data_IF_548420542387
#
_entry.id   IF_548420542387
#
_cell.length_a   1.000
_cell.length_b   1.000
_cell.length_c   1.000
_cell.angle_alpha   90.00
_cell.angle_beta   90.00
_cell.angle_gamma   90.00
#
_symmetry.space_group_name_H-M   'P 1'
#
loop_
_entity.id
_entity.type
_entity.pdbx_description
1 polymer ?
#
# COMPACT_ATOMS: atom_id res chain seq x y z
N UNK A 1 6.61 14.15 -7.97
CA UNK A 1 6.19 15.35 -8.87
C UNK A 1 4.39 15.52 -9.28
N UNK A 2 3.75 14.27 -8.98
CA UNK A 2 2.70 14.46 -8.94
C UNK A 2 1.90 15.13 -7.84
N UNK A 3 2.39 14.93 -6.66
CA UNK A 3 1.52 15.89 -5.67
C UNK A 3 2.33 17.81 -5.95
N UNK A 4 3.24 18.06 -6.26
CA UNK A 4 3.70 19.39 -6.73
C UNK A 4 2.71 19.74 -7.80
N UNK A 5 2.74 19.37 -8.82
CA UNK A 5 1.66 19.89 -9.87
C UNK A 5 0.70 20.04 -9.21
N UNK A 6 -0.29 18.88 -8.46
CA UNK A 6 -1.32 19.32 -8.24
C UNK A 6 -1.85 20.44 -6.97
N UNK A 7 -0.59 20.41 -6.03
CA UNK A 7 -0.52 21.77 -4.96
C UNK A 7 -0.56 22.89 -5.70
N UNK A 8 0.56 22.84 -7.00
CA UNK A 8 0.59 24.45 -7.43
C UNK A 8 -0.76 24.69 -8.34
N UNK A 9 -1.31 23.97 -8.66
CA UNK A 9 -2.56 24.46 -9.30
C UNK A 9 -3.80 24.91 -8.68
N UNK A 10 -3.90 23.73 -7.48
CA UNK A 10 -4.65 23.46 -6.74
C UNK A 10 -5.15 23.95 -5.57
N UNK A 11 -3.77 24.73 -5.02
CA UNK A 11 -3.29 25.34 -3.52
C UNK A 11 -4.52 24.62 -2.67
N UNK A 12 -4.82 22.64 -2.32
CA UNK A 12 -5.36 22.32 -1.62
C UNK A 12 -4.53 21.12 -0.92
N UNK A 13 -4.42 20.66 0.11
CA UNK A 13 -3.99 19.23 1.00
C UNK A 13 -4.38 18.20 0.10
N UNK A 14 -3.44 17.31 -0.15
CA UNK A 14 -3.43 15.86 -1.18
C UNK A 14 -3.63 14.81 -0.22
N UNK A 15 -4.69 14.25 -0.60
CA UNK A 15 -4.85 13.06 0.47
C UNK A 15 -4.65 11.79 -1.12
N UNK A 16 -3.65 10.98 -0.87
CA UNK A 16 -3.69 9.36 -1.83
C UNK A 16 -4.61 8.71 -1.17
N UNK A 17 -5.52 8.96 -1.77
CA UNK A 17 -6.96 7.64 -1.45
C UNK A 17 -6.99 6.22 -2.03
N UNK A 18 -5.77 5.77 -2.80
CA UNK A 18 -5.92 4.04 -3.03
C UNK A 18 -4.14 4.66 -4.08
N UNK A 19 -3.41 3.58 -3.51
CA UNK A 19 -2.36 2.99 -4.02
C UNK A 19 -1.93 1.56 -3.27
N UNK A 20 -1.62 0.59 -4.49
CA UNK A 20 -1.69 -0.62 -4.04
C UNK A 20 -0.71 -1.05 -5.46
N UNK A 21 -0.15 -2.41 -5.04
CA UNK A 21 0.17 -2.81 -6.16
C UNK A 21 -0.54 -4.66 -6.10
N UNK A 22 -1.04 -5.17 -7.30
CA UNK A 22 -1.37 -6.50 -8.22
C UNK A 22 0.03 -7.66 -7.82
N UNK A 23 -0.25 -9.13 -6.85
CA UNK A 23 0.78 -9.76 -7.08
C UNK A 23 0.15 -10.91 -6.79
N UNK A 24 0.97 -12.18 -7.51
CA UNK A 24 0.23 -13.60 -7.17
C UNK A 24 0.79 -13.84 -5.85
N UNK A 25 0.20 -14.02 -5.06
CA UNK A 25 0.36 -13.98 -3.49
C UNK A 25 0.11 -15.70 -3.55
N UNK A 26 0.84 -16.42 -2.76
CA UNK A 26 0.36 -17.89 -2.64
C UNK A 26 1.04 -17.44 -1.00
N UNK A 27 0.43 -18.76 -0.34
CA UNK A 27 0.51 -19.32 0.77
C UNK A 27 2.48 -19.97 0.66
N UNK A 28 3.20 -19.18 1.17
CA UNK A 28 4.40 -20.11 1.54
C UNK A 28 4.85 -21.48 2.46
N UNK A 29 5.21 -22.95 2.38
CA UNK A 29 5.42 -23.34 3.58
C UNK A 29 6.08 -23.49 4.75
N UNK A 30 6.14 -22.17 5.10
CA UNK A 30 5.70 -21.64 6.54
C UNK A 30 4.72 -21.04 6.92
N UNK A 31 3.08 -21.14 6.00
CA UNK A 31 2.42 -20.46 5.97
C UNK A 31 2.34 -19.12 5.98
N UNK A 32 3.45 -18.44 5.88
CA UNK A 32 3.45 -16.64 5.13
C UNK A 32 3.39 -16.44 3.69
N UNK A 33 3.05 -15.18 3.95
CA UNK A 33 2.62 -15.16 2.47
C UNK A 33 3.88 -13.96 2.57
N UNK A 34 4.99 -14.24 1.33
CA UNK A 34 6.38 -13.24 0.98
C UNK A 34 5.96 -12.29 -0.07
N UNK A 35 5.32 -11.34 0.42
CA UNK A 35 4.96 -10.03 -0.78
C UNK A 35 6.44 -9.04 -0.73
N UNK A 36 7.37 -9.33 -0.72
CA UNK A 36 8.29 -8.15 -0.70
C UNK A 36 8.61 -7.50 -1.62
N UNK A 37 7.46 -7.38 -2.63
CA UNK A 37 7.35 -6.54 -4.42
C UNK A 37 6.44 -5.76 -4.04
N UNK A 38 5.43 -5.70 -2.78
CA UNK A 38 4.43 -5.25 -2.46
C UNK A 38 5.30 -4.09 -1.77
N UNK A 39 6.30 -4.34 -0.66
CA UNK A 39 6.69 -3.68 0.59
C UNK A 39 7.69 -2.79 -0.58
N UNK A 40 8.39 -3.48 -1.41
CA UNK A 40 9.21 -2.49 -1.97
C UNK A 40 8.32 -1.54 -2.80
N UNK A 41 7.37 -1.90 -3.59
CA UNK A 41 6.18 -0.60 -4.16
C UNK A 41 6.18 0.46 -3.34
N UNK A 42 5.21 0.10 -1.77
CA UNK A 42 4.62 0.78 -1.19
C UNK A 42 5.89 2.31 -0.56
N UNK A 43 7.46 1.34 0.10
CA UNK A 43 8.15 1.77 0.22
C UNK A 43 8.84 2.92 -0.58
N UNK A 44 8.78 2.99 -1.53
CA UNK A 44 9.23 3.88 -2.71
C UNK A 44 8.54 4.47 -2.93
N UNK A 45 7.09 4.33 -2.92
CA UNK A 45 5.76 5.14 -2.57
C UNK A 45 5.56 6.47 -1.85
N UNK A 46 5.50 6.16 -0.80
CA UNK A 46 5.86 6.42 0.82
C UNK A 46 7.28 7.02 1.12
N UNK A 47 8.17 6.98 0.23
CA UNK A 47 9.33 7.88 0.04
C UNK A 47 9.11 8.86 -0.49
N UNK A 48 8.66 8.88 -1.73
CA UNK A 48 7.96 9.87 -2.54
C UNK A 48 7.65 11.45 -2.13
N UNK A 49 6.65 10.43 -1.31
CA UNK A 49 4.96 11.31 -0.51
C UNK A 49 5.90 12.01 0.58
N UNK A 50 6.91 11.47 0.84
CA UNK A 50 7.27 11.73 2.43
C UNK A 50 8.41 13.40 2.08
N UNK A 51 8.81 12.49 0.95
CA UNK A 51 9.56 14.02 0.42
C UNK A 51 9.01 15.19 -0.17
N UNK A 52 7.82 14.96 -0.98
CA UNK A 52 6.80 15.85 -1.21
C UNK A 52 6.49 16.75 0.14
N UNK A 53 6.30 15.74 1.69
CA UNK A 53 5.88 16.77 2.73
C UNK A 53 7.41 17.66 2.96
N UNK A 54 8.54 16.98 2.73
CA UNK A 54 9.59 17.63 2.86
C UNK A 54 9.97 19.31 2.07
N UNK A 55 9.46 19.16 1.00
CA UNK A 55 9.30 20.30 -0.02
C UNK A 55 8.14 21.74 0.43
N UNK A 56 7.69 21.56 1.46
CA UNK A 56 6.26 22.62 1.72
C UNK A 56 4.91 21.81 1.00
N UNK A 57 5.01 20.58 0.44
CA UNK A 57 3.71 20.45 -0.20
C UNK A 57 2.48 19.62 1.12
N UNK A 58 1.95 20.61 1.12
CA UNK A 58 0.20 19.75 2.15
C UNK A 58 0.14 18.49 1.99
N UNK A 59 1.09 17.25 2.12
CA UNK A 59 0.63 16.43 1.82
C UNK A 59 -0.15 15.36 3.04
N UNK A 60 -1.81 15.03 3.42
CA UNK A 60 -2.40 15.18 4.42
C UNK A 60 -2.50 13.29 4.49
N UNK A 61 -2.60 13.00 4.01
CA UNK A 61 -3.00 11.40 3.82
C UNK A 61 -2.53 10.33 2.91
N UNK A 62 -2.42 9.01 3.39
CA UNK A 62 -2.08 8.08 2.47
C UNK A 62 -2.85 6.58 2.96
N UNK A 63 -3.68 6.12 1.63
CA UNK A 63 -3.82 4.98 2.12
C UNK A 63 -3.61 3.62 0.63
N UNK A 64 -3.51 2.76 1.62
CA UNK A 64 -2.97 1.64 0.61
C UNK A 64 -4.52 1.18 0.31
N UNK A 65 -3.86 0.46 -0.92
CA UNK A 65 -5.13 -0.03 -1.73
C UNK A 65 -4.19 -1.90 -1.58
N UNK A 66 -5.28 -2.68 -1.34
CA UNK A 66 -6.57 -2.26 -0.33
C UNK A 66 -5.82 -3.17 0.77
N UNK A 67 -7.13 -3.24 2.10
CA UNK A 67 -6.89 -3.92 3.09
C UNK A 67 -7.02 -5.23 3.02
N UNK A 68 -7.98 -6.07 2.20
CA UNK A 68 -7.78 -7.28 2.12
C UNK A 68 -7.90 -7.45 0.50
N UNK A 69 -7.30 -8.95 0.07
CA UNK A 69 -7.68 -9.25 -1.08
C UNK A 69 -9.64 -9.31 -1.61
N UNK A 70 -9.74 -8.80 -2.91
CA UNK A 70 -10.90 -8.46 -3.06
C UNK A 70 -11.47 -8.92 -4.53
N UNK A 71 -12.52 -8.66 -5.28
CA UNK A 71 -12.64 -8.53 -6.91
C UNK A 71 -12.29 -7.60 -7.29
N UNK A 72 -11.48 -7.85 -7.96
CA UNK A 72 -10.81 -6.69 -8.87
C UNK A 72 -11.28 -6.69 -10.84
N UNK A 73 -12.78 -6.17 -10.65
CA UNK A 73 -13.27 -5.98 -11.91
C UNK A 73 -13.37 -6.77 -12.74
N UNK A 74 -12.49 -6.23 -13.95
CA UNK A 74 -12.50 -7.78 -15.29
C UNK A 74 -11.37 -8.73 -14.91
N UNK A 75 -10.61 -8.56 -14.03
CA UNK A 75 -9.69 -9.48 -13.62
C UNK A 75 -10.48 -10.76 -12.32
N UNK A 76 -11.64 -10.00 -11.97
CA UNK A 76 -12.13 -11.03 -11.12
C UNK A 76 -11.30 -11.27 -10.08
N UNK A 77 -11.43 -12.25 -9.23
CA UNK A 77 -10.51 -12.94 -7.91
C UNK A 77 -8.68 -13.16 -8.14
N UNK A 78 -8.71 -12.69 -9.89
CA UNK A 78 -6.97 -13.37 -10.13
C UNK A 78 -5.93 -12.43 -9.28
N UNK A 79 -6.33 -11.28 -9.43
CA UNK A 79 -5.24 -10.07 -9.13
C UNK A 79 -5.45 -10.01 -7.30
N UNK A 80 -4.30 -9.83 -6.84
CA UNK A 80 -4.40 -9.81 -5.08
C UNK A 80 -3.81 -8.25 -4.80
N UNK A 81 -4.53 -7.07 -4.59
CA UNK A 81 -4.17 -6.40 -4.22
C UNK A 81 -3.90 -5.97 -2.64
N UNK A 82 -4.48 -6.92 -1.95
CA UNK A 82 -4.09 -7.24 -0.22
C UNK A 82 -3.25 -6.61 0.66
N UNK A 83 -2.97 -6.35 1.32
CA UNK A 83 -2.09 -6.25 2.63
C UNK A 83 -2.32 -7.53 3.35
N UNK A 84 -3.72 -7.74 3.48
CA UNK A 84 -4.23 -9.23 4.22
C UNK A 84 -4.95 -10.58 2.75
N UNK A 85 -4.06 -11.54 2.98
CA UNK A 85 -4.70 -12.19 1.93
C UNK A 85 -5.99 -13.04 2.27
N UNK A 86 -7.26 -13.33 1.55
CA UNK A 86 -8.11 -14.04 1.73
C UNK A 86 -8.11 -15.10 1.21
N UNK A 87 -8.15 -16.47 1.54
CA UNK A 87 -8.23 -18.10 1.29
C UNK A 87 -10.14 -17.77 0.60
N UNK A 88 -10.20 -17.58 -0.60
CA UNK A 88 -11.48 -17.66 -1.12
C UNK A 88 -12.54 -18.69 -1.11
N UNK A 89 -11.81 -19.94 -0.77
CA UNK A 89 -12.72 -20.99 -0.17
C UNK A 89 -13.31 -21.49 1.13
N UNK A 90 -12.03 -21.52 2.08
CA UNK A 90 -12.17 -20.93 3.08
C UNK A 90 -12.83 -20.05 4.12
N UNK A 91 -12.21 -18.40 3.17
CA UNK A 91 -12.44 -17.59 3.79
C UNK A 91 -11.25 -17.17 4.85
N UNK A 92 -10.40 -18.05 5.18
CA UNK A 92 -8.96 -17.67 6.01
C UNK A 92 -8.70 -16.00 5.47
N UNK A 93 -8.34 -15.53 6.73
CA UNK A 93 -7.39 -14.55 6.42
C UNK A 93 -6.31 -14.68 7.13
N UNK A 94 -5.17 -13.95 6.12
CA UNK A 94 -3.85 -13.68 6.79
C UNK A 94 -2.65 -12.88 6.77
N UNK A 95 -2.19 -12.19 7.52
CA UNK A 95 -1.87 -11.10 7.24
C UNK A 95 -0.37 -10.95 6.19
N UNK A 96 -0.55 -10.59 5.61
CA UNK A 96 1.25 -10.41 4.97
C UNK A 96 2.09 -9.72 5.62
N UNK A 97 3.16 -10.46 4.59
CA UNK A 97 4.62 -9.12 5.16
C UNK A 97 4.32 -7.83 5.16
N UNK A 98 3.49 -7.31 3.78
CA UNK A 98 3.22 -6.03 3.59
C UNK A 98 2.30 -5.27 4.69
N UNK A 99 1.44 -6.18 4.75
CA UNK A 99 0.55 -5.90 6.27
C UNK A 99 1.63 -5.60 7.37
N UNK A 100 2.43 -6.55 7.82
CA UNK A 100 2.79 -6.29 8.89
C UNK A 100 3.81 -5.25 9.01
N UNK A 101 4.40 -4.99 7.89
CA UNK A 101 4.99 -3.77 7.27
C UNK A 101 5.12 -2.05 7.73
N UNK A 102 3.55 -2.46 6.75
CA UNK A 102 2.72 -1.24 7.30
C UNK A 102 2.41 -0.51 8.36
N UNK A 103 2.06 -2.14 9.28
CA UNK A 103 1.96 -1.53 10.57
C UNK A 103 3.32 -0.72 11.21
N UNK A 104 4.01 -1.03 10.92
CA UNK A 104 5.35 -0.41 11.59
C UNK A 104 5.68 0.80 11.11
N UNK A 105 5.14 1.11 9.69
CA UNK A 105 5.10 2.51 9.22
C UNK A 105 4.16 3.38 9.54
N UNK A 106 3.11 3.05 10.12
CA UNK A 106 2.44 3.62 10.79
C UNK A 106 2.74 3.87 12.14
N UNK A 107 3.11 3.23 12.73
CA UNK A 107 3.66 3.22 14.12
C UNK A 107 4.29 4.03 14.94
N UNK A 108 5.57 3.95 13.27
CA UNK A 108 6.84 4.98 13.38
C UNK A 108 6.39 6.26 12.92
N UNK A 109 5.02 6.69 12.20
CA UNK A 109 4.63 8.04 12.08
C UNK A 109 5.73 8.40 10.33
N UNK A 110 5.71 7.17 9.50
CA UNK A 110 7.21 6.63 8.71
C UNK A 110 8.27 6.97 8.75
N UNK A 111 9.26 7.10 10.34
CA UNK A 111 10.18 7.33 10.27
C UNK A 111 10.96 6.07 9.71
N UNK A 112 10.38 4.97 9.45
CA UNK A 112 11.21 3.60 9.28
C UNK A 112 11.65 3.94 7.12
N UNK A 113 10.75 4.82 7.11
CA UNK A 113 10.68 4.42 5.43
C UNK A 113 12.25 4.72 5.35
N UNK A 114 13.11 5.07 4.71
CA UNK A 114 14.12 5.33 4.13
C UNK A 114 13.89 6.37 2.52
#
# INVERSE_FOLDING_TARGET
WAPKFLCERYKKPIYITENGLASPDMIAADGKIHDENRIAFLDQYLHYYRKASDEDIPVAGYFVWSLMDNFEWAFGYTERFGIVYVDYTSQERTIKESGKWYKKVIGSNGEIIK
#
